data_IF_116957616846
#
_entry.id   IF_116957616846
#
_cell.length_a   1.000
_cell.length_b   1.000
_cell.length_c   1.000
_cell.angle_alpha   90.00
_cell.angle_beta   90.00
_cell.angle_gamma   90.00
#
_symmetry.space_group_name_H-M   'P 1'
#
loop_
_entity.id
_entity.type
_entity.pdbx_description
1 polymer ?
#
# COMPACT_ATOMS: atom_id res chain seq x y z
N UNK A 1 11.90 6.53 -5.32
CA UNK A 1 12.66 5.40 -6.28
C UNK A 1 11.33 4.32 -6.20
N UNK A 2 10.88 3.10 -7.05
CA UNK A 2 10.38 2.39 -6.83
C UNK A 2 11.11 1.09 -6.45
N UNK A 3 12.38 0.88 -6.04
CA UNK A 3 13.35 0.02 -5.29
C UNK A 3 14.06 1.51 -4.67
N UNK A 4 14.71 1.04 -2.91
CA UNK A 4 15.37 1.96 -2.63
C UNK A 4 16.81 2.02 -2.77
N UNK A 5 17.23 3.62 -2.82
CA UNK A 5 18.01 4.02 -3.28
C UNK A 5 19.20 4.82 -2.23
N UNK A 6 20.46 5.32 -2.40
CA UNK A 6 21.28 5.88 -1.91
C UNK A 6 20.71 7.17 -1.25
N UNK A 7 19.80 8.21 -1.91
CA UNK A 7 19.06 8.87 -1.15
C UNK A 7 17.47 8.83 -0.45
N UNK A 8 17.20 7.36 -0.72
CA UNK A 8 15.56 6.81 -0.38
C UNK A 8 15.62 5.73 0.55
N UNK A 9 15.48 6.31 1.90
CA UNK A 9 15.58 5.08 2.86
C UNK A 9 14.17 3.66 2.39
N UNK A 10 14.81 2.57 3.02
CA UNK A 10 13.88 1.50 2.36
C UNK A 10 12.98 1.50 2.77
N UNK A 11 12.04 1.94 3.47
CA UNK A 11 10.82 1.51 4.49
C UNK A 11 10.46 3.06 3.58
N UNK A 12 10.65 3.95 2.84
CA UNK A 12 10.53 4.85 1.95
C UNK A 12 10.42 4.35 0.46
N UNK A 13 10.79 3.61 -0.01
CA UNK A 13 10.94 2.84 -1.17
C UNK A 13 9.28 2.60 -1.46
N UNK A 14 8.90 3.28 -2.67
CA UNK A 14 7.66 2.91 -3.22
C UNK A 14 6.87 1.61 -3.07
N UNK A 15 7.89 0.84 -3.33
CA UNK A 15 7.21 -0.85 -3.33
C UNK A 15 7.27 -1.36 -1.72
N UNK A 16 7.82 -0.73 -1.02
CA UNK A 16 8.24 -0.51 0.76
C UNK A 16 6.13 -0.19 1.29
N UNK A 17 6.14 1.20 0.61
CA UNK A 17 5.35 2.43 1.12
C UNK A 17 3.72 1.05 0.34
N UNK A 18 3.66 0.66 -0.66
CA UNK A 18 2.64 -0.24 -1.82
C UNK A 18 2.60 -1.94 -0.61
N UNK A 19 3.51 -2.09 -0.15
CA UNK A 19 3.79 -3.63 0.97
C UNK A 19 3.08 -2.81 2.03
N UNK A 20 3.33 -1.93 3.28
CA UNK A 20 2.41 -1.87 3.99
C UNK A 20 0.98 -1.25 3.95
N UNK A 21 0.53 -0.88 2.77
CA UNK A 21 -0.76 -0.25 2.73
C UNK A 21 -1.59 -1.81 2.44
N UNK A 22 -1.09 -2.70 1.79
CA UNK A 22 -1.45 -3.89 1.86
C UNK A 22 -1.61 -5.00 2.81
N UNK A 23 -0.67 -4.46 4.03
CA UNK A 23 -0.74 -4.91 5.01
C UNK A 23 -2.11 -4.45 5.93
N UNK A 24 -2.63 -3.35 5.51
CA UNK A 24 -3.51 -2.29 6.04
C UNK A 24 -5.23 -3.14 5.75
N UNK A 25 -5.00 -3.33 4.24
CA UNK A 25 -6.13 -3.92 3.91
C UNK A 25 -6.46 -5.36 4.29
N UNK A 26 -6.74 -6.01 5.14
CA UNK A 26 -7.05 -6.99 6.09
C UNK A 26 -8.78 -7.24 5.60
N UNK A 27 -9.42 -6.42 5.45
CA UNK A 27 -10.61 -6.37 5.45
C UNK A 27 -11.05 -5.33 4.27
N UNK A 28 -11.64 -4.94 3.39
CA UNK A 28 -12.40 -4.10 2.72
C UNK A 28 -12.65 -2.75 3.09
N UNK A 29 -12.50 -1.87 2.62
CA UNK A 29 -12.08 -0.44 3.67
C UNK A 29 -11.69 0.63 2.28
N UNK A 30 -12.62 1.65 2.90
CA UNK A 30 -12.33 3.31 1.91
C UNK A 30 -10.60 3.83 1.92
N UNK A 31 -10.84 4.72 0.97
CA UNK A 31 -9.30 4.71 0.86
C UNK A 31 -8.86 5.81 1.88
N UNK A 32 -9.64 6.40 2.12
CA UNK A 32 -9.37 7.09 3.98
C UNK A 32 -8.99 6.49 4.61
N UNK A 33 -9.86 5.66 5.32
CA UNK A 33 -9.70 4.71 6.65
C UNK A 33 -8.44 3.65 6.33
N UNK A 34 -8.01 3.86 4.89
CA UNK A 34 -7.03 2.45 5.12
C UNK A 34 -5.91 4.01 4.99
N UNK A 35 -5.81 5.30 4.79
CA UNK A 35 -4.35 5.57 4.93
C UNK A 35 -4.51 5.93 6.61
N UNK A 36 -5.38 6.76 7.14
CA UNK A 36 -5.22 6.47 8.53
C UNK A 36 -4.63 5.52 9.20
N UNK A 37 -4.86 4.43 8.93
CA UNK A 37 -4.21 3.41 9.67
C UNK A 37 -2.90 2.82 9.26
N UNK A 38 -2.44 3.11 7.93
CA UNK A 38 -1.09 3.41 7.39
C UNK A 38 -0.67 4.51 8.69
N UNK A 39 -1.06 5.44 8.33
CA UNK A 39 -0.33 6.60 9.78
C UNK A 39 -0.25 5.84 11.37
N UNK A 40 -1.09 5.54 11.61
CA UNK A 40 -0.92 4.83 13.13
C UNK A 40 -0.61 3.93 12.87
N UNK A 41 -0.16 2.41 11.98
CA UNK A 41 0.50 1.49 12.11
C UNK A 41 1.96 2.01 12.03
N UNK A 42 2.52 3.25 11.02
CA UNK A 42 3.86 3.65 11.24
C UNK A 42 4.24 4.51 12.15
N UNK A 43 3.52 5.04 13.55
CA UNK A 43 3.63 5.78 13.91
C UNK A 43 3.62 5.07 15.17
N UNK A 44 3.12 3.62 15.38
CA UNK A 44 3.29 3.09 16.14
C UNK A 44 4.79 1.81 16.22
N UNK A 45 5.03 2.23 15.07
CA UNK A 45 6.45 1.43 14.79
C UNK A 45 7.79 1.99 14.64
N UNK A 46 7.52 3.46 15.15
CA UNK A 46 8.56 4.25 15.09
C UNK A 46 8.71 4.67 13.52
N UNK A 47 8.52 4.59 12.67
CA UNK A 47 8.57 4.72 11.19
C UNK A 47 8.66 5.84 10.26
N UNK A 48 9.34 6.76 11.10
CA UNK A 48 9.60 8.16 10.68
C UNK A 48 10.76 8.54 9.41
N UNK A 49 10.45 9.74 8.63
CA UNK A 49 9.23 10.23 8.22
C UNK A 49 8.20 9.72 7.84
N UNK A 50 6.63 9.98 8.20
CA UNK A 50 5.24 9.40 7.69
C UNK A 50 5.55 10.19 5.69
N UNK A 51 5.16 8.94 5.02
CA UNK A 51 5.28 9.51 3.19
C UNK A 51 4.04 10.34 3.17
N UNK A 52 4.15 11.42 2.41
CA UNK A 52 3.15 12.28 1.73
C UNK A 52 2.36 11.38 1.12
N UNK A 53 0.70 12.13 1.38
CA UNK A 53 -0.24 11.65 0.60
C UNK A 53 -0.07 11.60 -0.82
N UNK A 54 0.67 12.05 -1.74
CA UNK A 54 0.31 11.59 -2.88
C UNK A 54 1.48 10.72 -3.33
N UNK A 55 2.84 10.43 -2.45
CA UNK A 55 3.32 9.07 -2.62
C UNK A 55 2.54 7.68 -1.99
N UNK A 56 1.58 7.76 -1.18
CA UNK A 56 0.82 6.97 -1.00
C UNK A 56 -0.37 6.53 -2.31
N UNK A 57 -0.98 7.83 -2.81
CA UNK A 57 -1.23 8.01 -3.98
C UNK A 57 -0.35 7.07 -5.07
N UNK A 58 0.83 7.38 -5.08
CA UNK A 58 1.38 6.66 -6.29
C UNK A 58 1.54 5.17 -5.94
N UNK A 59 1.51 4.63 -4.82
CA UNK A 59 1.39 3.34 -3.97
C UNK A 59 0.50 2.80 -4.46
N UNK A 60 -0.71 2.99 -4.18
CA UNK A 60 -2.01 2.37 -4.81
C UNK A 60 -2.63 2.39 -6.58
N UNK A 61 -1.63 3.46 -7.18
CA UNK A 61 -1.68 3.43 -8.74
C UNK A 61 -0.90 2.62 -8.83
N UNK A 62 0.31 1.99 -8.39
CA UNK A 62 1.29 0.37 -8.48
C UNK A 62 0.46 -0.63 -7.94
N UNK A 63 -0.17 -0.40 -7.23
CA UNK A 63 -1.04 -1.83 -6.67
C UNK A 63 -1.76 -2.04 -7.43
N UNK A 64 -2.99 -1.24 -8.06
CA UNK A 64 -3.49 -1.50 -8.86
C UNK A 64 -3.34 -1.95 -9.92
N UNK A 65 -2.08 -0.65 -10.82
CA UNK A 65 -1.60 -1.52 -12.14
C UNK A 65 -1.23 -2.69 -12.27
N UNK A 66 -0.75 -3.34 -10.91
CA UNK A 66 -0.11 -4.51 -10.69
C UNK A 66 -1.10 -6.51 -10.17
N UNK A 67 -2.56 -5.06 -10.34
CA UNK A 67 -4.09 -5.87 -10.10
C UNK A 67 -3.50 -6.98 -8.50
N UNK A 68 -3.12 -6.29 -7.49
CA UNK A 68 -2.52 -6.21 -5.91
C UNK A 68 -3.85 -5.83 -5.61
N UNK A 69 -4.78 -5.07 -5.69
CA UNK A 69 -5.42 -4.15 -5.12
C UNK A 69 -7.17 -3.84 -6.59
N UNK A 70 -7.83 -4.13 -6.05
CA UNK A 70 -9.23 -3.57 -6.84
C UNK A 70 -10.17 -1.95 -5.58
N UNK A 71 -10.62 -1.43 -6.83
CA UNK A 71 -11.60 -0.20 -5.83
C UNK A 71 -12.86 -0.99 -6.77
N UNK A 72 -13.78 -0.85 -5.69
CA UNK A 72 -14.89 -1.13 -5.75
C UNK A 72 -15.96 -0.79 -4.95
N UNK A 73 -17.28 -0.18 -5.19
CA UNK A 73 -18.17 0.10 -4.10
C UNK A 73 -17.54 1.56 -3.77
N UNK A 74 -16.70 2.16 -3.79
CA UNK A 74 -15.84 3.15 -2.61
C UNK A 74 -14.96 2.88 -1.54
N UNK A 75 -14.77 1.39 -1.74
CA UNK A 75 -13.34 0.49 -1.31
C UNK A 75 -12.35 -0.12 -1.72
N UNK A 76 -11.29 -0.08 -1.12
CA UNK A 76 -10.32 -0.81 -1.63
C UNK A 76 -10.26 -2.02 -1.21
N UNK A 77 -10.04 -2.90 -1.98
CA UNK A 77 -10.18 -4.63 -1.36
C UNK A 77 -8.76 -5.13 -2.07
N UNK A 78 -8.18 -5.98 -1.11
CA UNK A 78 -6.64 -6.69 -2.07
C UNK A 78 -7.17 -8.04 -2.64
N UNK A 79 -6.62 -7.99 -3.75
CA UNK A 79 -6.85 -9.29 -4.65
C UNK A 79 -5.71 -10.05 -4.29
N UNK A 80 -6.54 -11.39 -3.63
CA UNK A 80 -5.60 -12.44 -3.90
C UNK A 80 -5.60 -13.12 -5.25
N UNK A 81 -4.03 -13.32 -5.77
CA UNK A 81 -4.35 -13.69 -6.71
C UNK A 81 -4.69 -15.17 -6.25
N UNK A 82 -5.45 -15.75 -6.82
CA UNK A 82 -6.12 -17.12 -6.52
C UNK A 82 -5.03 -17.86 -7.13
N UNK A 83 -3.92 -19.11 -6.68
CA UNK A 83 -3.12 -19.55 -7.24
C UNK A 83 -3.80 -20.32 -8.08
N UNK A 84 -3.58 -20.16 -9.27
CA UNK A 84 -4.55 -20.42 -10.99
C UNK A 84 -4.73 -22.21 -10.79
N UNK A 85 -6.07 -22.53 -10.61
CA UNK A 85 -6.24 -24.02 -10.30
C UNK A 85 -5.87 -24.46 -11.85
N UNK A 86 -4.69 -25.29 -11.88
CA UNK A 86 -4.24 -26.10 -13.21
C UNK A 86 -5.56 -26.08 -14.04
N UNK A 87 -5.30 -25.45 -15.50
CA UNK A 87 -6.34 -26.28 -16.36
C UNK A 87 -5.67 -26.97 -17.25
#
# INVERSE_FOLDING_TARGET
MLLPSKTLPADQALVAVAAQILLQLDRPRSVSATWDRLLEWRSARGMDPTPPFWWFSLALDLLYAIGAVEHRDGELTRKHRAARPDQ
#
